data_IF_356852243357
#
_entry.id   IF_356852243357
#
_cell.length_a   1.000
_cell.length_b   1.000
_cell.length_c   1.000
_cell.angle_alpha   90.00
_cell.angle_beta   90.00
_cell.angle_gamma   90.00
#
_symmetry.space_group_name_H-M   'P 1'
#
loop_
_entity.id
_entity.type
_entity.pdbx_description
1 polymer ?
#
# COMPACT_ATOMS: atom_id res chain seq x y z
N UNK A 1 -26.48 34.41 -16.11
CA UNK A 1 -26.78 33.30 -14.77
C UNK A 1 -25.59 33.54 -14.50
N UNK A 2 -25.51 33.97 -13.45
CA UNK A 2 -23.84 33.38 -12.53
C UNK A 2 -24.79 32.45 -11.52
N UNK A 3 -23.70 31.00 -12.09
CA UNK A 3 -23.91 29.62 -11.65
C UNK A 3 -24.02 30.14 -9.78
N UNK A 4 -24.70 29.96 -9.05
CA UNK A 4 -24.23 29.83 -7.73
C UNK A 4 -23.27 28.62 -7.47
N UNK A 5 -21.99 29.03 -6.83
CA UNK A 5 -21.59 27.76 -6.26
C UNK A 5 -21.89 28.07 -4.51
N UNK A 6 -22.43 26.43 -4.37
CA UNK A 6 -22.68 26.51 -3.40
C UNK A 6 -21.25 25.74 -2.30
N UNK A 7 -20.68 26.72 -1.83
CA UNK A 7 -19.24 27.11 -1.15
C UNK A 7 -19.79 25.74 0.35
N UNK A 8 -19.45 24.52 0.12
CA UNK A 8 -19.58 23.71 1.73
C UNK A 8 -17.97 23.55 2.49
N UNK A 9 -17.98 24.58 3.23
CA UNK A 9 -16.62 24.19 4.35
C UNK A 9 -16.96 23.20 5.16
N UNK A 10 -16.02 22.16 5.11
CA UNK A 10 -16.28 21.13 6.09
C UNK A 10 -15.03 21.31 6.75
N UNK A 11 -14.98 20.27 7.90
CA UNK A 11 -13.89 20.43 8.73
C UNK A 11 -12.96 19.65 7.83
N UNK A 12 -11.70 19.99 8.06
CA UNK A 12 -10.26 19.41 7.48
C UNK A 12 -10.25 17.60 7.90
N UNK A 13 -10.11 16.56 7.06
CA UNK A 13 -10.04 15.34 7.26
C UNK A 13 -8.76 14.85 8.12
N UNK A 14 -9.20 14.69 9.32
CA UNK A 14 -7.71 14.74 10.42
C UNK A 14 -7.72 13.34 10.08
N UNK A 15 -5.96 12.96 10.01
CA UNK A 15 -5.55 11.73 9.97
C UNK A 15 -4.98 11.71 11.62
N UNK A 16 -4.97 10.59 12.46
CA UNK A 16 -4.30 10.22 13.14
C UNK A 16 -3.31 9.01 12.68
N UNK A 17 -1.92 9.51 12.80
CA UNK A 17 -0.37 8.01 12.16
C UNK A 17 -0.31 6.87 12.90
N UNK A 18 -0.47 7.36 14.43
CA UNK A 18 -0.51 6.29 15.20
C UNK A 18 -1.62 5.23 15.17
N UNK A 19 -2.95 5.66 14.65
CA UNK A 19 -4.11 5.54 14.20
C UNK A 19 -3.97 4.17 12.95
N UNK A 20 -3.94 5.33 12.20
CA UNK A 20 -3.53 4.76 10.52
C UNK A 20 -2.92 3.45 10.46
N UNK A 21 -0.97 3.25 11.08
CA UNK A 21 -0.32 2.50 11.29
C UNK A 21 -1.03 1.26 11.96
N UNK A 22 -2.00 1.46 12.98
CA UNK A 22 -2.44 0.27 13.36
C UNK A 22 -3.69 -0.60 12.47
N UNK A 23 -4.99 -0.03 12.10
CA UNK A 23 -5.29 0.20 11.20
C UNK A 23 -4.83 -0.83 9.70
N UNK A 24 -3.53 0.06 8.99
CA UNK A 24 -2.82 -0.60 8.00
C UNK A 24 -2.13 -2.41 8.65
N UNK A 25 -1.73 -1.93 9.95
CA UNK A 25 -1.31 -3.43 9.90
C UNK A 25 -2.45 -4.62 10.25
N UNK A 26 -3.92 -4.35 10.46
CA UNK A 26 -4.61 -4.82 10.25
C UNK A 26 -5.31 -5.35 11.87
N UNK A 27 -5.25 -4.52 12.88
CA UNK A 27 -5.67 -4.37 13.96
C UNK A 27 -7.35 -4.16 13.74
N UNK A 28 -8.24 -5.01 14.80
CA UNK A 28 -9.41 -3.99 14.88
C UNK A 28 -9.26 -2.99 15.82
N UNK A 29 -10.97 -2.12 16.17
CA UNK A 29 -10.77 -1.15 16.48
C UNK A 29 -10.31 -1.21 18.22
N UNK A 30 -10.50 -2.79 18.27
CA UNK A 30 -10.71 -2.68 20.01
C UNK A 30 -8.99 -3.23 20.61
N UNK A 31 -8.54 -3.75 19.24
CA UNK A 31 -6.94 -4.49 19.32
C UNK A 31 -6.61 -3.51 19.81
N UNK A 32 -6.67 -1.86 18.61
CA UNK A 32 -5.78 -0.65 18.47
C UNK A 32 -5.69 -0.26 19.48
N UNK A 33 -7.30 0.36 20.84
CA UNK A 33 -7.35 0.74 21.64
C UNK A 33 -6.88 -0.01 22.71
N UNK A 34 -6.60 -1.20 22.79
CA UNK A 34 -5.97 -1.74 23.67
C UNK A 34 -4.38 -1.41 23.29
N UNK A 35 -4.01 -1.39 22.20
CA UNK A 35 -2.14 -1.07 22.37
C UNK A 35 -2.11 0.39 22.36
N UNK A 36 -2.96 1.38 22.33
CA UNK A 36 -2.70 2.82 22.69
C UNK A 36 -2.48 2.81 24.11
N UNK A 37 -3.72 2.32 24.69
CA UNK A 37 -3.67 2.33 26.36
C UNK A 37 -2.25 1.92 26.56
N UNK A 38 -2.04 0.62 26.38
CA UNK A 38 -0.73 0.09 26.89
C UNK A 38 0.53 1.13 26.37
N UNK A 39 0.40 1.93 25.47
CA UNK A 39 1.64 3.32 24.72
C UNK A 39 1.61 3.97 25.77
N UNK A 40 0.31 3.88 26.28
CA UNK A 40 0.08 5.39 27.57
C UNK A 40 -0.47 6.28 27.14
N UNK A 41 -1.39 6.30 25.89
CA UNK A 41 -2.28 7.50 25.32
C UNK A 41 -2.68 8.26 26.65
N UNK A 42 -3.90 7.34 27.10
CA UNK A 42 -4.23 7.85 28.07
C UNK A 42 -3.83 8.89 29.33
N UNK A 43 -2.87 8.51 29.49
CA UNK A 43 -1.75 9.03 30.96
C UNK A 43 -1.14 10.36 30.03
N UNK A 44 -0.87 10.13 28.58
CA UNK A 44 -0.31 11.61 28.12
C UNK A 44 -1.31 12.64 27.79
N UNK A 45 -2.32 12.41 27.55
CA UNK A 45 -3.67 12.94 27.52
C UNK A 45 -4.61 13.38 27.98
N UNK A 46 -5.18 12.38 29.48
CA UNK A 46 -5.62 12.36 30.24
C UNK A 46 -6.37 12.18 29.67
N UNK A 47 -6.89 11.30 28.82
CA UNK A 47 -8.51 10.91 28.08
C UNK A 47 -8.75 9.79 28.78
N UNK A 48 -10.07 9.71 29.12
CA UNK A 48 -10.77 7.88 29.36
C UNK A 48 -10.30 7.15 28.10
N UNK A 49 -10.00 5.70 28.66
CA UNK A 49 -10.28 4.61 27.61
C UNK A 49 -11.72 4.63 26.78
N UNK A 50 -12.61 5.23 27.30
CA UNK A 50 -13.87 5.30 26.15
C UNK A 50 -13.47 6.43 25.43
N UNK A 51 -13.15 7.91 25.80
CA UNK A 51 -12.85 8.61 24.68
C UNK A 51 -11.83 8.03 23.59
N UNK A 52 -11.06 7.38 23.88
CA UNK A 52 -9.69 7.01 23.10
C UNK A 52 -10.57 6.19 22.11
N UNK A 53 -11.05 5.13 22.93
CA UNK A 53 -12.11 3.72 21.88
C UNK A 53 -13.10 4.74 20.81
N UNK A 54 -13.78 5.60 21.64
CA UNK A 54 -14.68 6.72 20.46
C UNK A 54 -13.75 6.90 19.37
N UNK A 55 -12.88 7.74 19.60
CA UNK A 55 -12.00 8.73 18.92
C UNK A 55 -10.97 7.61 17.87
N UNK A 56 -10.64 6.59 18.39
CA UNK A 56 -10.07 5.02 17.36
C UNK A 56 -11.41 4.70 16.08
N UNK A 57 -12.93 4.90 16.72
CA UNK A 57 -13.86 3.92 15.95
C UNK A 57 -14.29 4.85 15.25
N UNK A 58 -14.33 6.11 15.11
CA UNK A 58 -14.27 7.21 14.03
C UNK A 58 -13.21 7.50 13.21
N UNK A 59 -12.26 7.54 13.51
CA UNK A 59 -11.12 6.99 12.79
C UNK A 59 -11.08 6.17 11.28
N UNK A 60 -11.40 4.54 12.06
CA UNK A 60 -11.50 3.25 11.80
C UNK A 60 -12.42 3.41 10.51
N UNK A 61 -13.57 4.09 10.95
CA UNK A 61 -14.86 4.44 10.17
C UNK A 61 -14.80 5.57 8.93
N UNK A 62 -13.66 6.39 9.10
CA UNK A 62 -12.96 7.01 8.06
C UNK A 62 -11.98 6.49 7.32
N UNK A 63 -11.22 5.99 7.50
CA UNK A 63 -10.31 4.69 7.01
C UNK A 63 -11.18 4.22 6.23
N UNK A 64 -11.95 3.44 6.52
CA UNK A 64 -12.74 2.27 5.98
C UNK A 64 -13.70 3.01 4.33
N UNK A 65 -14.14 4.64 4.51
CA UNK A 65 -14.61 5.65 3.85
C UNK A 65 -13.41 5.64 2.54
N UNK A 66 -12.40 5.85 3.00
CA UNK A 66 -10.83 5.96 2.01
C UNK A 66 -10.12 5.10 1.40
N UNK A 67 -10.80 3.88 2.09
CA UNK A 67 -10.04 2.68 1.53
C UNK A 67 -10.30 2.31 -0.06
N UNK A 68 -11.81 2.33 -0.08
CA UNK A 68 -12.66 2.50 -1.64
C UNK A 68 -11.58 3.70 -2.56
N UNK A 69 -10.91 5.12 -1.98
CA UNK A 69 -10.60 5.83 -2.87
C UNK A 69 -8.70 5.74 -2.97
N UNK A 70 -8.54 4.86 -1.73
CA UNK A 70 -7.02 4.62 -1.74
C UNK A 70 -6.92 3.32 -2.95
N UNK A 71 -7.82 2.46 -2.96
CA UNK A 71 -7.92 1.65 -4.48
C UNK A 71 -7.51 1.80 -5.79
N UNK A 72 -7.87 3.38 -5.85
CA UNK A 72 -7.78 4.20 -7.07
C UNK A 72 -6.89 5.16 -6.90
N UNK A 73 -5.70 5.94 -6.60
CA UNK A 73 -5.47 7.42 -6.26
C UNK A 73 -5.67 8.03 -7.12
N UNK A 74 -6.04 8.09 -8.39
CA UNK A 74 -6.93 9.16 -9.33
C UNK A 74 -8.04 9.62 -8.57
N UNK A 75 -9.20 8.93 -8.35
CA UNK A 75 -10.37 9.20 -7.32
C UNK A 75 -10.18 9.85 -6.28
N UNK A 76 -9.48 9.40 -5.16
CA UNK A 76 -8.80 10.22 -4.31
C UNK A 76 -8.09 11.72 -4.53
N UNK A 77 -7.43 12.03 -5.70
CA UNK A 77 -7.31 13.30 -6.43
C UNK A 77 -8.58 13.83 -6.61
N UNK A 78 -9.62 13.25 -7.08
CA UNK A 78 -10.81 14.28 -8.07
C UNK A 78 -12.10 14.38 -6.56
N UNK A 79 -11.88 13.43 -5.83
CA UNK A 79 -13.26 13.42 -4.81
C UNK A 79 -13.17 14.81 -3.87
N UNK A 80 -14.11 15.48 -3.88
CA UNK A 80 -14.48 16.52 -2.78
C UNK A 80 -15.40 16.42 -1.69
N UNK A 81 -15.30 14.93 -1.42
CA UNK A 81 -16.01 14.46 -0.34
C UNK A 81 -15.08 14.40 1.33
N UNK A 82 -13.88 14.57 1.14
CA UNK A 82 -13.23 14.60 2.32
C UNK A 82 -12.01 16.33 1.95
N UNK A 83 -11.94 16.66 2.43
CA UNK A 83 -10.79 17.50 2.45
C UNK A 83 -9.68 17.50 2.74
N UNK A 84 -8.71 16.62 2.48
CA UNK A 84 -7.28 16.33 2.72
C UNK A 84 -5.93 17.27 1.53
N UNK A 85 -5.07 17.73 2.46
CA UNK A 85 -4.05 18.40 1.94
C UNK A 85 -3.28 17.32 1.22
N UNK A 86 -2.06 18.17 0.45
CA UNK A 86 -1.93 17.04 -0.46
C UNK A 86 -0.66 16.55 0.32
N UNK A 87 -0.31 16.79 1.14
CA UNK A 87 0.82 16.05 2.32
C UNK A 87 0.44 15.02 2.98
N UNK A 88 -0.77 15.41 3.81
CA UNK A 88 -1.47 14.11 4.17
C UNK A 88 -2.38 12.73 3.02
N UNK A 89 -2.71 13.30 2.04
CA UNK A 89 -2.93 12.62 0.60
C UNK A 89 -1.83 11.88 0.07
N UNK A 90 -0.42 12.15 -0.28
CA UNK A 90 0.37 11.42 0.11
C UNK A 90 1.07 10.69 1.02
N UNK A 91 0.29 11.48 2.24
CA UNK A 91 1.27 10.05 3.24
C UNK A 91 0.02 8.70 3.15
N UNK A 92 -0.82 8.69 3.57
CA UNK A 92 -2.27 8.29 3.12
C UNK A 92 -2.18 7.19 1.96
N UNK A 93 -1.72 7.53 1.13
CA UNK A 93 -1.25 6.70 -0.67
C UNK A 93 -0.48 5.72 -0.18
N UNK A 94 1.07 6.49 0.93
CA UNK A 94 2.62 5.55 0.60
C UNK A 94 2.20 4.34 1.91
N UNK A 95 1.32 5.01 2.64
CA UNK A 95 1.12 3.99 3.68
C UNK A 95 0.09 3.11 3.69
N UNK A 96 -1.26 3.23 2.69
CA UNK A 96 -1.93 2.50 2.47
C UNK A 96 -0.85 1.47 0.97
N UNK A 97 -0.33 1.76 0.30
CA UNK A 97 0.69 0.86 -0.60
C UNK A 97 1.83 0.54 0.30
N UNK A 98 2.04 0.53 1.23
CA UNK A 98 3.39 0.08 1.75
C UNK A 98 3.48 -1.56 2.13
N UNK A 99 4.60 -2.13 1.87
CA UNK A 99 4.66 -3.73 2.09
C UNK A 99 5.55 -3.81 2.91
N UNK A 100 5.43 -5.23 3.51
CA UNK A 100 6.36 -5.82 4.18
C UNK A 100 7.60 -6.86 3.40
N UNK A 101 8.58 -6.44 3.21
CA UNK A 101 9.02 -7.35 2.54
C UNK A 101 9.13 -9.14 2.65
N UNK A 102 8.97 -9.17 4.02
CA UNK A 102 8.35 -11.03 4.52
C UNK A 102 7.50 -11.89 3.87
N UNK A 103 6.47 -10.34 3.90
CA UNK A 103 5.48 -10.75 2.99
C UNK A 103 5.21 -10.86 1.52
N UNK A 104 5.99 -9.87 0.67
CA UNK A 104 6.32 -9.84 -0.37
C UNK A 104 7.60 -11.41 -0.62
N UNK A 105 8.28 -12.12 0.15
CA UNK A 105 8.50 -12.91 -0.39
C UNK A 105 7.92 -13.73 -0.45
N UNK A 106 6.73 -14.34 0.51
CA UNK A 106 6.03 -15.17 0.28
C UNK A 106 5.02 -15.51 -0.52
N UNK A 107 5.05 -13.99 -1.40
CA UNK A 107 4.11 -14.12 -2.60
C UNK A 107 4.68 -14.35 -3.41
N UNK A 108 5.68 -13.83 -3.96
CA UNK A 108 6.89 -14.21 -5.37
C UNK A 108 6.67 -15.37 -5.31
N UNK A 109 6.89 -15.62 -6.71
CA UNK A 109 6.83 -17.41 -7.70
C UNK A 109 5.57 -17.54 -7.73
N UNK A 110 4.49 -17.22 -6.90
CA UNK A 110 3.16 -17.70 -7.21
C UNK A 110 2.29 -16.85 -8.29
N UNK A 111 1.20 -17.39 -8.87
CA UNK A 111 1.14 -16.43 -9.73
C UNK A 111 -0.25 -15.47 -9.45
N UNK A 112 -0.06 -14.51 -9.40
CA UNK A 112 -1.02 -12.76 -9.05
C UNK A 112 -2.62 -13.14 -10.13
N UNK A 113 -3.04 -14.03 -9.00
CA UNK A 113 -4.65 -14.71 -9.15
C UNK A 113 -5.50 -14.34 -8.01
N UNK A 114 -6.36 -14.78 -8.23
CA UNK A 114 -7.50 -14.82 -7.11
C UNK A 114 -7.53 -15.68 -6.11
N UNK A 115 -7.26 -17.10 -7.22
CA UNK A 115 -7.06 -18.58 -6.59
C UNK A 115 -6.03 -17.77 -5.39
N UNK A 116 -5.36 -17.48 -5.62
CA UNK A 116 -3.87 -17.41 -4.15
C UNK A 116 -3.91 -16.77 -2.81
N UNK A 117 -5.49 -16.33 -3.35
CA UNK A 117 -6.23 -15.17 -1.83
C UNK A 117 -6.61 -16.41 -0.82
N UNK A 118 -6.44 -17.50 -1.29
CA UNK A 118 -7.06 -18.31 -0.42
C UNK A 118 -5.51 -18.78 0.34
N UNK A 119 -4.28 -18.77 -0.30
CA UNK A 119 -3.55 -19.14 0.95
C UNK A 119 -2.64 -18.03 1.86
N UNK A 120 -3.06 -16.76 1.51
CA UNK A 120 -2.96 -15.80 2.54
C UNK A 120 -3.02 -16.53 4.27
N UNK A 121 -3.76 -17.02 4.55
CA UNK A 121 -3.68 -17.86 5.71
C UNK A 121 -2.54 -18.28 6.09
N UNK A 122 -1.13 -18.88 5.34
CA UNK A 122 -0.17 -19.26 5.41
C UNK A 122 0.85 -18.46 5.62
N UNK A 123 0.30 -17.39 4.76
CA UNK A 123 1.18 -16.11 4.80
C UNK A 123 1.44 -15.53 6.01
N UNK A 124 0.34 -15.71 6.31
CA UNK A 124 0.00 -15.20 7.74
C UNK A 124 0.84 -15.52 8.99
N UNK A 125 0.84 -16.35 8.84
CA UNK A 125 1.23 -17.44 10.23
C UNK A 125 2.88 -17.53 10.12
N UNK A 126 3.08 -17.80 8.46
CA UNK A 126 4.50 -17.75 8.15
C UNK A 126 5.09 -16.36 8.71
N UNK A 127 4.91 -15.52 8.79
CA UNK A 127 5.02 -13.82 8.53
C UNK A 127 5.23 -13.24 9.98
N UNK A 128 3.80 -13.79 10.33
CA UNK A 128 3.44 -13.11 12.17
C UNK A 128 2.55 -11.70 11.37
N UNK A 129 2.38 -11.55 10.03
CA UNK A 129 1.98 -10.30 9.70
C UNK A 129 -0.05 -10.40 10.03
N UNK A 130 -0.77 -9.75 10.42
CA UNK A 130 -2.03 -9.98 10.69
C UNK A 130 -2.80 -9.64 8.73
N UNK A 131 -3.33 -11.26 9.27
CA UNK A 131 -4.29 -11.61 7.71
C UNK A 131 -4.44 -10.51 6.68
N UNK A 132 -5.61 -9.31 7.33
CA UNK A 132 -6.36 -8.40 6.91
C UNK A 132 -4.85 -7.22 5.83
N UNK A 133 -3.68 -7.16 6.64
CA UNK A 133 -2.85 -6.54 5.83
C UNK A 133 -1.70 -7.54 4.95
N UNK A 134 -1.77 -8.67 5.31
CA UNK A 134 -1.31 -9.79 3.91
C UNK A 134 -2.16 -9.50 2.93
N UNK A 135 -3.81 -9.62 3.02
CA UNK A 135 -4.37 -9.10 1.96
C UNK A 135 -4.79 -8.00 1.35
N UNK A 136 -4.45 -6.88 1.99
CA UNK A 136 -4.15 -5.47 1.61
C UNK A 136 -2.87 -5.25 0.40
N UNK A 137 -1.77 -6.16 1.02
CA UNK A 137 -0.69 -5.90 0.35
C UNK A 137 -0.91 -6.46 -0.92
N UNK A 138 -1.41 -7.96 -1.09
CA UNK A 138 -1.73 -8.93 -2.02
C UNK A 138 -2.48 -7.60 -3.07
N UNK A 139 -3.70 -7.17 -3.28
CA UNK A 139 -4.48 -7.02 -3.36
C UNK A 139 -3.65 -5.67 -4.36
N UNK A 140 -2.94 -4.66 -3.63
CA UNK A 140 -1.95 -3.67 -3.91
C UNK A 140 -1.43 -4.32 -4.81
N UNK A 141 -0.73 -5.32 -4.92
CA UNK A 141 0.52 -5.65 -5.70
C UNK A 141 -0.18 -5.66 -6.89
N UNK A 142 -1.09 -7.04 -6.72
CA UNK A 142 -2.00 -6.97 -7.70
C UNK A 142 -2.44 -6.30 -8.76
N UNK A 143 -3.18 -4.97 -7.99
CA UNK A 143 -4.00 -3.81 -8.60
C UNK A 143 -2.96 -2.75 -9.88
N UNK A 144 -1.46 -3.06 -8.96
CA UNK A 144 -0.17 -2.23 -9.59
C UNK A 144 0.37 -3.22 -10.92
N UNK A 145 -0.09 -4.43 -10.92
CA UNK A 145 0.62 -5.21 -11.88
C UNK A 145 -0.15 -5.32 -12.62
N UNK A 146 -1.55 -5.60 -12.84
CA UNK A 146 -2.38 -4.95 -13.61
C UNK A 146 -2.65 -4.15 -14.52
N UNK A 147 -1.86 -2.90 -13.83
CA UNK A 147 -1.92 -1.39 -14.88
C UNK A 147 -0.82 -1.33 -15.30
N UNK A 148 0.24 -1.96 -14.64
CA UNK A 148 1.23 -1.60 -15.61
C UNK A 148 2.23 -2.57 -16.22
N UNK A 149 1.84 -3.92 -16.53
CA UNK A 149 2.36 -5.13 -17.02
C UNK A 149 2.29 -5.08 -18.21
N UNK A 150 1.40 -3.86 -18.80
CA UNK A 150 1.78 -4.06 -20.14
C UNK A 150 2.06 -2.46 -21.04
N UNK A 151 2.26 -1.75 -20.02
CA UNK A 151 2.66 -0.34 -20.19
C UNK A 151 4.20 -0.19 -20.68
N UNK A 152 4.11 0.56 -21.82
CA UNK A 152 5.56 0.66 -22.53
C UNK A 152 6.04 1.69 -21.25
N UNK A 153 7.49 1.57 -21.62
CA UNK A 153 8.64 2.96 -20.48
C UNK A 153 9.01 2.12 -19.43
N UNK A 154 9.16 3.09 -18.66
CA UNK A 154 10.30 2.74 -17.07
C UNK A 154 9.16 2.44 -15.96
N UNK A 155 8.53 1.11 -15.81
CA UNK A 155 7.78 0.46 -14.71
C UNK A 155 7.74 1.19 -13.65
N UNK A 156 9.05 1.68 -12.96
CA UNK A 156 9.14 2.34 -12.16
C UNK A 156 8.48 3.75 -12.23
N UNK A 157 8.57 4.70 -13.40
CA UNK A 157 7.72 5.77 -13.51
C UNK A 157 6.31 5.41 -13.54
N UNK A 158 5.85 4.59 -14.63
CA UNK A 158 4.79 4.06 -14.85
C UNK A 158 3.63 4.10 -12.75
N UNK A 159 4.46 3.65 -12.35
CA UNK A 159 3.84 3.35 -11.21
C UNK A 159 4.19 4.37 -10.47
N UNK A 160 4.91 5.68 -10.34
CA UNK A 160 4.63 6.71 -9.68
C UNK A 160 3.87 7.39 -10.00
N UNK A 161 3.54 7.79 -11.61
CA UNK A 161 2.73 9.00 -11.70
C UNK A 161 0.95 8.20 -11.46
N UNK A 162 1.03 6.44 -11.80
CA UNK A 162 -0.34 5.85 -11.55
C UNK A 162 -1.12 6.04 -9.88
N UNK A 163 0.05 5.79 -9.30
CA UNK A 163 -0.22 5.53 -8.21
C UNK A 163 0.12 6.39 -6.76
N UNK A 164 0.99 7.77 -7.51
CA UNK A 164 1.51 8.91 -6.60
C UNK A 164 2.07 8.00 -5.47
N UNK A 165 3.35 7.18 -6.30
CA UNK A 165 4.21 6.52 -5.02
C UNK A 165 5.57 7.35 -5.15
N UNK A 166 6.17 7.35 -3.97
CA UNK A 166 7.61 7.79 -3.73
C UNK A 166 8.45 6.93 -4.31
N UNK A 167 9.73 6.83 -5.28
CA UNK A 167 10.37 6.55 -5.99
C UNK A 167 11.03 5.12 -4.99
N UNK A 168 11.17 5.06 -3.99
CA UNK A 168 11.65 3.98 -3.11
C UNK A 168 10.67 3.11 -2.71
N UNK A 169 9.44 2.77 -2.55
CA UNK A 169 8.61 2.04 -2.84
C UNK A 169 8.05 1.50 -4.09
N UNK A 170 7.71 2.52 -5.36
CA UNK A 170 8.12 2.30 -6.62
C UNK A 170 8.55 1.38 -7.37
N UNK A 171 9.83 1.36 -6.49
CA UNK A 171 11.05 0.43 -7.17
C UNK A 171 10.62 -0.73 -6.45
N UNK A 172 10.34 -0.92 -5.51
CA UNK A 172 9.91 -2.69 -4.52
C UNK A 172 8.82 -3.18 -5.27
N UNK A 173 7.81 -2.27 -5.50
CA UNK A 173 6.77 -2.82 -6.83
C UNK A 173 7.22 -3.41 -7.98
N UNK A 174 7.98 -2.30 -8.45
CA UNK A 174 8.40 -2.64 -10.15
C UNK A 174 9.57 -4.06 -10.19
N UNK A 175 10.48 -4.70 -9.37
CA UNK A 175 10.59 -5.73 -8.42
C UNK A 175 9.78 -6.61 -8.76
N UNK A 176 8.74 -6.65 -8.17
CA UNK A 176 7.81 -7.64 -7.91
C UNK A 176 7.20 -7.87 -9.24
N UNK A 177 6.80 -6.70 -9.87
CA UNK A 177 5.72 -6.80 -11.68
C UNK A 177 6.94 -7.40 -12.31
N UNK A 178 8.42 -7.05 -12.22
CA UNK A 178 8.97 -7.63 -13.20
C UNK A 178 9.66 -8.80 -13.29
N UNK A 179 9.99 -9.90 -11.89
CA UNK A 179 9.78 -11.07 -11.27
C UNK A 179 8.44 -11.81 -11.97
N UNK A 180 7.26 -10.94 -11.34
CA UNK A 180 6.32 -11.91 -11.74
C UNK A 180 6.04 -12.05 -13.69
N UNK A 181 6.43 -10.90 -14.59
CA UNK A 181 6.34 -11.05 -16.16
C UNK A 181 7.07 -11.88 -16.16
N UNK A 182 8.45 -12.16 -15.49
CA UNK A 182 9.23 -13.14 -16.03
C UNK A 182 9.29 -14.73 -15.64
N UNK A 183 7.96 -14.74 -14.48
CA UNK A 183 7.72 -15.57 -14.02
C UNK A 183 8.88 -16.77 -13.20
N UNK A 184 9.74 -15.94 -12.28
CA UNK A 184 10.72 -16.42 -11.51
C UNK A 184 10.70 -16.94 -10.59
N UNK A 185 11.02 -18.28 -10.83
CA UNK A 185 10.89 -19.04 -9.61
C UNK A 185 11.58 -19.20 -8.55
N UNK A 186 10.76 -18.64 -7.31
CA UNK A 186 11.43 -18.48 -5.75
C UNK A 186 11.46 -19.33 -5.26
N UNK A 187 10.46 -20.72 -5.29
CA UNK A 187 10.10 -21.35 -4.23
C UNK A 187 10.71 -22.95 -4.09
N UNK A 188 11.75 -22.85 -5.02
CA UNK A 188 13.11 -23.89 -5.41
C UNK A 188 13.98 -23.56 -3.67
N UNK A 189 14.06 -24.86 -3.22
CA UNK A 189 14.56 -25.28 -1.67
C UNK A 189 16.20 -24.15 -1.75
N UNK A 190 16.66 -24.30 -2.84
CA UNK A 190 17.91 -23.11 -3.28
C UNK A 190 17.44 -22.20 -3.06
N UNK A 191 16.39 -21.62 -3.25
CA UNK A 191 16.28 -20.11 -3.26
C UNK A 191 15.82 -19.91 -1.89
N UNK A 192 15.19 -20.50 -1.15
CA UNK A 192 14.48 -20.15 0.61
C UNK A 192 15.38 -19.36 1.11
N UNK A 193 16.64 -19.30 1.54
CA UNK A 193 17.18 -18.40 2.09
C UNK A 193 17.47 -16.90 1.59
N UNK A 194 17.21 -16.96 0.45
CA UNK A 194 17.37 -15.40 -0.08
C UNK A 194 16.00 -15.19 0.31
N UNK A 195 15.92 -13.56 1.25
CA UNK A 195 15.17 -12.48 1.57
C UNK A 195 14.97 -11.65 0.30
N UNK A 196 13.48 -10.81 0.72
CA UNK A 196 13.50 -9.91 -0.76
C UNK A 196 14.14 -8.71 -0.87
N UNK A 197 15.20 -8.19 -0.06
CA UNK A 197 15.52 -7.78 -0.15
C UNK A 197 16.79 -7.88 -1.37
N UNK A 198 17.18 -8.94 -0.95
CA UNK A 198 18.43 -9.30 -1.75
C UNK A 198 18.00 -10.05 -3.11
N UNK A 199 16.96 -10.42 -3.09
CA UNK A 199 15.78 -10.62 -4.40
C UNK A 199 16.03 -9.49 -5.08
N UNK A 200 15.64 -8.41 -4.34
CA UNK A 200 15.37 -6.94 -5.39
C UNK A 200 16.27 -6.32 -5.91
N UNK A 201 17.61 -6.46 -4.61
CA UNK A 201 18.74 -6.03 -5.26
C UNK A 201 19.32 -6.50 -6.85
N UNK A 202 19.37 -8.00 -6.50
CA UNK A 202 19.81 -8.77 -7.91
C UNK A 202 18.53 -8.34 -9.16
N UNK A 203 17.42 -8.31 -8.87
CA UNK A 203 16.44 -7.63 -9.86
C UNK A 203 16.53 -6.32 -10.31
N UNK A 204 17.05 -5.22 -9.80
CA UNK A 204 17.49 -3.52 -10.04
C UNK A 204 18.53 -4.11 -10.95
N UNK A 205 19.42 -4.78 -10.84
CA UNK A 205 20.66 -4.62 -11.48
C UNK A 205 20.31 -5.63 -12.88
N UNK A 206 19.42 -6.72 -13.36
CA UNK A 206 19.04 -6.82 -14.46
C UNK A 206 18.15 -6.03 -15.15
N UNK A 207 17.32 -5.43 -14.14
CA UNK A 207 16.41 -4.42 -14.88
C UNK A 207 17.30 -3.39 -15.35
N UNK A 208 18.33 -3.01 -14.96
CA UNK A 208 19.13 -1.65 -15.25
C UNK A 208 20.21 -2.15 -16.52
N UNK A 209 20.43 -3.24 -16.38
CA UNK A 209 21.30 -3.42 -17.21
C UNK A 209 20.94 -4.38 -18.46
N UNK A 210 20.22 -5.33 -18.30
CA UNK A 210 19.16 -6.25 -19.15
C UNK A 210 18.09 -5.70 -19.95
N UNK A 211 17.52 -4.79 -19.52
CA UNK A 211 16.12 -4.23 -20.03
C UNK A 211 16.52 -2.79 -21.45
N UNK A 212 15.78 -2.75 -22.15
CA UNK A 212 16.00 -1.86 -23.03
C UNK A 212 15.55 -0.70 -22.72
N UNK A 213 16.42 0.47 -22.43
CA UNK A 213 16.46 1.69 -21.81
C UNK A 213 15.83 1.96 -22.63
N UNK A 214 14.35 2.78 -23.28
CA UNK A 214 13.90 3.43 -24.49
C UNK A 214 13.98 4.59 -24.02
N UNK A 215 15.67 5.16 -24.61
CA UNK A 215 16.32 6.19 -24.51
C UNK A 215 16.58 6.62 -26.01
N UNK A 216 15.17 6.86 -26.43
CA UNK A 216 14.93 7.12 -28.25
C UNK A 216 13.78 7.89 -28.31
N UNK A 217 13.91 9.20 -28.70
CA UNK A 217 12.65 10.22 -29.98
C UNK A 217 12.19 9.44 -30.29
N UNK A 218 10.68 9.30 -30.29
CA UNK A 218 10.00 8.26 -31.24
C UNK A 218 10.39 8.77 -32.65
N UNK A 219 10.84 7.69 -33.38
CA UNK A 219 10.98 7.71 -34.46
C UNK A 219 9.62 7.12 -35.39
N UNK A 220 8.91 8.32 -36.11
CA UNK A 220 7.84 7.92 -36.79
C UNK A 220 6.24 8.69 -36.49
#
# INVERSE_FOLDING_TARGET
MCTEVDVFITNYTLVDPEILELWIQGFSASEAVSTLNQRGLGQKTGASLELIASDVLDHYRTYSLLEKLLTNPNKLQEQLAFQIDPDTRQFLIESYYAIDDNVVRELLGKKLSSKHRKDLDEVAEKTGVPLKSCRRQFDNIKRIFKSVEEMPGPIVQNIQKLFYLHEDLARKYACIVFLACIRFETSKRRLQYLDFITLKQCTEVIMDLWTYNVTGKSLY
#
